data_IF_360912850095
#
_entry.id   IF_360912850095
#
_cell.length_a   1.000
_cell.length_b   1.000
_cell.length_c   1.000
_cell.angle_alpha   90.00
_cell.angle_beta   90.00
_cell.angle_gamma   90.00
#
_symmetry.space_group_name_H-M   'P 1'
#
loop_
_entity.id
_entity.type
_entity.pdbx_description
1 polymer ?
#
# COMPACT_ATOMS: atom_id res chain seq x y z
N UNK A 1 -1.58 41.24 23.90
CA UNK A 1 -3.27 42.03 24.09
C UNK A 1 -3.66 41.21 23.76
N UNK A 2 -4.97 40.78 24.55
CA UNK A 2 -6.06 39.61 24.06
C UNK A 2 -6.91 40.41 22.99
N UNK A 3 -7.56 39.34 21.93
CA UNK A 3 -8.46 39.60 21.17
C UNK A 3 -9.27 40.64 21.31
N UNK A 4 -10.01 40.65 22.53
CA UNK A 4 -11.12 41.05 23.05
C UNK A 4 -10.88 42.61 22.96
N UNK A 5 -9.75 43.40 23.54
CA UNK A 5 -9.35 44.19 23.29
C UNK A 5 -9.18 45.62 22.33
N UNK A 6 -9.12 44.24 21.22
CA UNK A 6 -8.83 45.36 19.83
C UNK A 6 -10.34 45.00 18.69
N UNK A 7 -11.10 44.81 20.10
CA UNK A 7 -12.47 44.94 19.09
C UNK A 7 -13.36 45.56 19.85
N UNK A 8 -13.24 46.04 20.88
CA UNK A 8 -13.67 47.17 22.05
C UNK A 8 -13.34 48.65 21.65
N UNK A 9 -11.62 48.75 20.97
CA UNK A 9 -11.24 49.72 20.07
C UNK A 9 -11.97 50.16 18.63
N UNK A 10 -12.23 48.71 17.74
CA UNK A 10 -12.91 49.06 17.20
C UNK A 10 -14.23 49.64 17.02
N UNK A 11 -15.12 49.27 17.56
CA UNK A 11 -16.57 49.88 18.34
C UNK A 11 -16.71 51.41 18.66
N UNK A 12 -15.63 51.91 19.07
CA UNK A 12 -15.73 53.05 19.31
C UNK A 12 -15.38 54.39 18.00
N UNK A 13 -15.19 53.47 16.93
CA UNK A 13 -14.50 54.15 15.56
C UNK A 13 -15.74 54.33 14.69
N UNK A 14 -15.93 56.03 14.44
CA UNK A 14 -16.97 56.22 13.54
C UNK A 14 -16.43 55.58 12.01
N UNK A 15 -16.91 54.55 11.69
CA UNK A 15 -16.62 54.39 10.23
C UNK A 15 -17.33 54.75 9.10
N UNK A 16 -18.43 55.50 9.76
CA UNK A 16 -19.20 56.26 8.52
C UNK A 16 -18.76 57.77 8.15
N UNK A 17 -17.93 57.78 7.37
CA UNK A 17 -16.45 58.47 7.11
C UNK A 17 -16.93 59.69 5.90
N UNK A 18 -18.26 58.32 5.00
CA UNK A 18 -18.10 59.60 3.73
C UNK A 18 -19.70 58.62 3.30
N UNK A 19 -20.80 59.50 2.95
CA UNK A 19 -21.57 58.61 2.41
C UNK A 19 -21.36 58.42 0.15
N UNK A 20 -21.74 57.46 -0.36
CA UNK A 20 -21.84 57.45 -1.30
C UNK A 20 -22.30 58.66 -2.56
N UNK A 21 -21.61 59.11 -3.38
CA UNK A 21 -23.05 60.12 -4.34
C UNK A 21 -23.87 59.39 -4.94
N UNK A 22 -24.63 60.74 -4.96
CA UNK A 22 -26.21 60.45 -5.29
C UNK A 22 -26.49 58.91 -6.90
N UNK A 23 -26.90 58.53 -6.76
CA UNK A 23 -27.02 57.57 -8.00
C UNK A 23 -26.53 56.35 -8.08
N UNK A 24 -25.50 56.27 -6.41
CA UNK A 24 -25.21 54.66 -6.36
C UNK A 24 -25.45 53.66 -6.68
N UNK A 25 -26.63 53.40 -5.76
CA UNK A 25 -27.50 52.56 -6.12
C UNK A 25 -27.96 51.87 -7.41
N UNK A 26 -28.64 52.86 -7.77
CA UNK A 26 -29.03 52.91 -9.88
C UNK A 26 -27.84 51.94 -10.33
N UNK A 27 -26.30 52.75 -10.61
CA UNK A 27 -25.49 52.28 -10.69
C UNK A 27 -25.17 51.12 -10.19
N UNK A 28 -25.11 50.64 -9.18
CA UNK A 28 -24.53 48.95 -8.57
C UNK A 28 -25.95 48.14 -9.06
N UNK A 29 -27.31 48.59 -9.26
CA UNK A 29 -27.88 47.65 -9.86
C UNK A 29 -28.04 47.50 -11.23
N UNK A 30 -27.42 48.45 -11.87
CA UNK A 30 -27.30 48.28 -13.32
C UNK A 30 -26.04 47.71 -13.23
N UNK A 31 -24.90 47.27 -12.77
CA UNK A 31 -23.57 47.12 -12.72
C UNK A 31 -24.25 45.29 -12.34
N UNK A 32 -24.86 45.51 -11.38
CA UNK A 32 -25.56 43.89 -11.04
C UNK A 32 -26.45 43.22 -12.17
N UNK A 33 -27.47 43.65 -12.61
CA UNK A 33 -27.85 43.03 -14.16
C UNK A 33 -27.21 42.87 -15.72
N UNK A 34 -26.00 43.87 -15.20
CA UNK A 34 -24.85 43.79 -16.54
C UNK A 34 -24.00 42.63 -16.25
N UNK A 35 -23.67 42.11 -15.04
CA UNK A 35 -23.01 40.68 -14.99
C UNK A 35 -24.02 39.40 -15.24
N UNK A 36 -23.52 39.04 -16.08
CA UNK A 36 -23.37 37.93 -17.04
C UNK A 36 -22.31 36.99 -16.67
N UNK A 37 -22.33 35.68 -16.15
CA UNK A 37 -20.84 35.11 -15.98
C UNK A 37 -20.91 34.06 -17.10
N UNK A 38 -19.89 34.91 -17.81
CA UNK A 38 -19.49 33.84 -19.19
C UNK A 38 -18.97 32.82 -18.85
N UNK A 39 -19.87 31.65 -18.65
CA UNK A 39 -19.76 30.25 -18.76
C UNK A 39 -19.11 29.73 -20.41
N UNK A 40 -18.10 28.57 -20.44
CA UNK A 40 -17.93 28.02 -21.71
C UNK A 40 -16.31 28.84 -21.89
N UNK A 41 -15.07 28.34 -22.36
CA UNK A 41 -14.55 27.11 -21.49
C UNK A 41 -13.84 26.46 -20.70
N UNK A 42 -13.73 25.84 -19.82
CA UNK A 42 -12.34 24.95 -19.65
C UNK A 42 -11.60 24.98 -20.21
N UNK A 43 -10.25 25.61 -19.82
CA UNK A 43 -9.24 25.30 -20.49
C UNK A 43 -8.38 24.89 -19.16
N UNK A 44 -8.62 24.00 -18.54
CA UNK A 44 -7.78 23.18 -18.05
C UNK A 44 -6.98 22.59 -18.07
N UNK A 45 -5.32 22.73 -18.13
CA UNK A 45 -3.97 22.15 -18.46
C UNK A 45 -4.06 20.59 -18.13
N UNK A 46 -3.69 20.05 -19.45
CA UNK A 46 -3.63 18.54 -18.79
C UNK A 46 -1.99 17.98 -18.35
N UNK A 47 -2.37 18.25 -16.51
CA UNK A 47 -1.75 17.58 -16.07
C UNK A 47 -1.32 15.84 -16.36
N UNK A 48 -1.21 15.59 -16.80
CA UNK A 48 -0.70 13.71 -17.26
C UNK A 48 -1.70 12.60 -15.83
N UNK A 49 -3.33 12.73 -16.27
CA UNK A 49 -3.49 11.49 -15.43
C UNK A 49 -4.06 10.47 -16.42
N UNK A 50 -3.35 10.21 -17.19
CA UNK A 50 -2.39 9.35 -17.67
C UNK A 50 -1.71 8.04 -17.14
N UNK A 51 -1.13 8.40 -16.10
CA UNK A 51 -0.52 8.28 -15.13
C UNK A 51 -0.89 7.14 -14.12
N UNK A 52 -2.04 8.47 -13.40
CA UNK A 52 -2.84 8.48 -12.20
C UNK A 52 -3.64 7.13 -12.18
N UNK A 53 -4.22 7.48 -13.25
CA UNK A 53 -5.99 6.57 -13.50
C UNK A 53 -4.89 5.59 -14.12
N UNK A 54 -4.24 5.11 -15.05
CA UNK A 54 -3.20 4.08 -15.31
C UNK A 54 -2.85 2.95 -14.47
N UNK A 55 -1.86 4.06 -12.84
CA UNK A 55 -1.88 3.38 -11.80
C UNK A 55 -2.83 2.91 -10.83
N UNK A 56 -3.48 3.32 -10.59
CA UNK A 56 -4.77 3.30 -10.27
C UNK A 56 -6.03 2.05 -10.32
N UNK A 57 -5.85 2.27 -11.91
CA UNK A 57 -6.25 1.10 -12.75
C UNK A 57 -5.22 -0.27 -12.93
N UNK A 58 -4.46 -0.39 -12.92
CA UNK A 58 -3.52 -1.63 -12.81
C UNK A 58 -3.24 -1.81 -11.39
N UNK A 59 -3.31 -0.94 -10.55
CA UNK A 59 -3.31 -1.12 -8.98
C UNK A 59 -4.60 -1.51 -8.74
N UNK A 60 -6.02 -0.98 -9.13
CA UNK A 60 -7.24 -2.01 -8.96
C UNK A 60 -7.43 -3.01 -10.08
N UNK A 61 -6.69 -3.07 -10.68
CA UNK A 61 -6.53 -4.84 -11.38
C UNK A 61 -5.65 -5.79 -10.69
N UNK A 62 -4.25 -5.24 -10.62
CA UNK A 62 -3.25 -6.21 -9.83
C UNK A 62 -3.78 -6.56 -8.36
N UNK A 63 -4.26 -5.36 -7.53
CA UNK A 63 -5.21 -5.52 -6.07
C UNK A 63 -6.19 -6.37 -6.12
N UNK A 64 -7.39 -6.07 -7.24
CA UNK A 64 -8.95 -6.85 -7.53
C UNK A 64 -8.96 -8.16 -8.35
N UNK A 65 -7.14 -8.29 -8.55
CA UNK A 65 -7.57 -10.21 -9.09
C UNK A 65 -6.69 -10.99 -8.13
N UNK A 66 -6.22 -10.08 -7.59
CA UNK A 66 -5.39 -10.42 -5.80
C UNK A 66 -6.71 -11.02 -4.75
N UNK A 67 -7.87 -9.67 -4.42
CA UNK A 67 -8.53 -10.22 -3.56
C UNK A 67 -9.59 -10.76 -4.30
N UNK A 68 -9.56 -11.63 -5.07
CA UNK A 68 -10.68 -12.67 -5.53
C UNK A 68 -10.44 -14.15 -5.06
N UNK A 69 -10.27 -14.22 -3.72
CA UNK A 69 -9.65 -15.19 -2.66
C UNK A 69 -10.35 -15.37 -1.66
N UNK A 70 -11.89 -14.33 -1.25
CA UNK A 70 -12.51 -14.39 0.02
C UNK A 70 -13.40 -15.85 -1.13
N UNK A 71 -12.70 -16.50 -1.52
CA UNK A 71 -13.55 -18.21 -2.07
C UNK A 71 -14.66 -19.17 -0.66
N UNK A 72 -15.69 -18.60 0.21
CA UNK A 72 -15.95 -19.23 1.13
C UNK A 72 -15.77 -21.41 0.42
N UNK A 73 -15.04 -21.77 -0.53
CA UNK A 73 -15.06 -23.05 -1.00
C UNK A 73 -14.42 -23.51 0.41
N UNK A 74 -14.64 -25.12 0.80
CA UNK A 74 -14.10 -25.96 1.62
C UNK A 74 -12.54 -25.96 1.60
N UNK A 75 -11.50 -24.92 2.02
CA UNK A 75 -10.00 -24.84 2.28
C UNK A 75 -10.13 -26.07 2.64
N UNK A 76 -9.46 -26.80 1.78
CA UNK A 76 -8.47 -28.21 1.82
C UNK A 76 -7.11 -27.79 2.61
N UNK A 77 -6.71 -26.96 3.31
CA UNK A 77 -6.01 -26.66 3.92
C UNK A 77 -5.73 -27.46 5.37
N UNK A 78 -4.04 -27.19 5.68
CA UNK A 78 -3.68 -28.21 6.70
C UNK A 78 -4.69 -27.90 8.07
N UNK A 79 -4.92 -27.20 8.41
CA UNK A 79 -5.91 -26.83 9.34
C UNK A 79 -7.56 -27.68 9.52
N UNK A 80 -7.68 -28.13 8.10
CA UNK A 80 -8.96 -28.72 7.82
C UNK A 80 -8.68 -30.60 7.79
N UNK A 81 -7.25 -30.65 8.77
CA UNK A 81 -6.89 -32.02 8.85
C UNK A 81 -7.35 -32.73 9.78
N UNK A 82 -6.58 -31.88 11.01
CA UNK A 82 -6.53 -31.85 12.72
C UNK A 82 -6.28 -30.83 13.44
N UNK A 83 -6.80 -30.47 14.86
CA UNK A 83 -6.08 -29.64 15.64
C UNK A 83 -4.97 -29.06 15.53
N UNK A 84 -4.28 -30.25 15.23
CA UNK A 84 -2.09 -30.29 15.53
C UNK A 84 -1.94 -29.97 14.03
N UNK A 85 -2.36 -30.08 13.28
CA UNK A 85 -2.33 -29.56 11.92
C UNK A 85 -2.92 -27.96 11.65
N UNK A 86 -3.69 -27.26 12.17
CA UNK A 86 -4.39 -26.82 12.06
C UNK A 86 -3.02 -25.52 12.99
N UNK A 87 -2.22 -26.06 14.22
CA UNK A 87 -1.52 -25.13 14.70
C UNK A 87 -0.44 -25.39 14.45
N UNK A 88 0.08 -26.28 13.29
CA UNK A 88 1.33 -26.34 12.41
C UNK A 88 1.31 -25.39 11.19
N UNK A 89 -0.02 -25.34 10.86
CA UNK A 89 -0.72 -23.98 9.53
C UNK A 89 -0.59 -22.71 10.04
N UNK A 90 -0.96 -22.39 11.64
CA UNK A 90 -0.32 -21.16 12.02
C UNK A 90 0.59 -21.05 12.45
N UNK A 91 1.51 -21.72 12.82
CA UNK A 91 2.72 -21.19 13.21
C UNK A 91 3.77 -21.07 12.28
N UNK A 92 3.75 -21.84 10.87
CA UNK A 92 4.17 -21.29 9.63
C UNK A 92 4.13 -20.19 9.01
N UNK A 93 2.54 -20.14 8.50
CA UNK A 93 2.02 -18.96 8.33
C UNK A 93 2.55 -17.69 9.35
N UNK A 94 2.93 -17.76 10.75
CA UNK A 94 2.94 -16.45 11.28
C UNK A 94 4.57 -16.18 10.90
N UNK A 95 5.15 -17.35 11.34
CA UNK A 95 6.55 -17.23 10.78
C UNK A 95 7.04 -16.45 9.72
N UNK A 96 6.54 -17.28 8.36
CA UNK A 96 6.62 -16.66 7.11
C UNK A 96 6.01 -15.33 6.87
N UNK A 97 5.04 -14.89 7.77
CA UNK A 97 4.91 -13.47 7.95
C UNK A 97 5.91 -12.62 8.65
N UNK A 98 6.47 -12.87 9.64
CA UNK A 98 7.46 -12.36 10.58
C UNK A 98 8.45 -12.08 9.73
N UNK A 99 8.98 -13.52 8.56
CA UNK A 99 10.16 -13.15 8.15
C UNK A 99 10.33 -12.15 7.03
N UNK A 100 9.24 -12.08 6.20
CA UNK A 100 9.26 -11.14 5.24
C UNK A 100 9.07 -9.83 5.50
N UNK A 101 8.44 -9.57 6.70
CA UNK A 101 8.67 -8.34 6.99
C UNK A 101 9.81 -7.99 7.59
N UNK A 102 10.56 -8.93 7.67
CA UNK A 102 12.15 -8.77 8.46
C UNK A 102 12.88 -8.32 7.06
N UNK A 103 12.50 -9.23 6.19
CA UNK A 103 13.00 -8.89 4.78
C UNK A 103 13.16 -7.30 4.33
N UNK A 104 11.88 -6.97 4.59
CA UNK A 104 10.77 -5.99 4.19
C UNK A 104 12.05 -4.83 4.57
N UNK A 105 11.94 -4.63 6.00
CA UNK A 105 12.26 -3.68 6.71
C UNK A 105 13.94 -3.47 6.60
N UNK A 106 14.96 -4.30 5.24
CA UNK A 106 16.14 -4.59 5.65
C UNK A 106 16.14 -3.98 3.81
N UNK A 107 15.30 -3.43 3.46
CA UNK A 107 15.63 -3.62 1.74
C UNK A 107 16.40 -1.98 1.56
N UNK A 108 17.28 -1.95 1.28
CA UNK A 108 18.20 -1.07 0.44
C UNK A 108 18.19 -1.03 -1.41
N UNK A 109 18.81 0.53 -1.68
CA UNK A 109 19.06 0.24 -3.28
C UNK A 109 20.05 -0.98 -3.89
N UNK A 110 20.62 -1.41 -2.63
CA UNK A 110 22.04 -2.87 -2.89
C UNK A 110 20.97 -3.98 -2.73
N UNK A 111 19.92 -4.58 -1.58
CA UNK A 111 19.57 -5.42 -1.81
C UNK A 111 17.93 -5.67 -2.27
N UNK A 112 17.47 -4.61 -3.10
CA UNK A 112 16.06 -4.60 -3.61
C UNK A 112 15.94 -5.92 -4.40
N UNK A 113 17.11 -6.49 -5.37
CA UNK A 113 17.06 -7.22 -6.46
C UNK A 113 17.01 -8.59 -5.91
N UNK A 114 17.61 -8.69 -5.34
CA UNK A 114 17.78 -10.44 -4.35
C UNK A 114 16.27 -10.34 -3.67
N UNK A 115 15.83 -9.44 -3.15
CA UNK A 115 14.54 -9.31 -2.61
C UNK A 115 13.12 -9.73 -3.39
N UNK A 116 13.42 -8.38 -4.30
CA UNK A 116 12.01 -8.76 -5.66
C UNK A 116 12.18 -10.19 -5.86
N UNK A 117 13.51 -11.07 -6.32
CA UNK A 117 13.77 -12.33 -7.13
C UNK A 117 13.44 -13.37 -6.25
N UNK A 118 13.20 -13.13 -4.80
CA UNK A 118 12.74 -13.96 -3.12
C UNK A 118 11.45 -13.65 -3.51
N UNK A 119 10.60 -12.39 -3.55
CA UNK A 119 9.30 -12.38 -3.86
C UNK A 119 8.30 -13.01 -5.32
N UNK A 120 9.24 -13.45 -6.30
CA UNK A 120 8.74 -13.65 -7.31
C UNK A 120 9.02 -15.66 -6.80
N UNK A 121 9.59 -15.76 -6.28
CA UNK A 121 9.96 -17.54 -5.87
C UNK A 121 9.16 -18.01 -5.12
N UNK A 122 8.72 -16.84 -4.09
CA UNK A 122 7.56 -16.76 -3.00
C UNK A 122 6.04 -17.03 -3.34
N UNK A 123 6.06 -16.22 -4.75
CA UNK A 123 4.46 -16.28 -5.37
C UNK A 123 4.55 -17.26 -6.27
N UNK A 124 5.21 -17.96 -6.51
CA UNK A 124 5.38 -19.39 -7.21
C UNK A 124 5.48 -20.65 -6.18
N UNK A 125 5.59 -20.77 -4.96
CA UNK A 125 5.61 -21.62 -4.11
C UNK A 125 4.35 -21.61 -3.35
N UNK A 126 3.49 -20.46 -3.49
CA UNK A 126 1.92 -20.12 -2.62
C UNK A 126 1.22 -20.64 -3.90
N UNK A 127 1.19 -20.18 -5.53
CA UNK A 127 0.43 -21.31 -6.17
C UNK A 127 0.98 -22.85 -6.24
N UNK A 128 2.01 -23.19 -5.86
CA UNK A 128 2.17 -24.82 -5.54
C UNK A 128 1.21 -25.42 -4.28
N UNK A 129 1.40 -24.26 -3.06
CA UNK A 129 0.24 -24.68 -1.89
C UNK A 129 -1.12 -25.09 -2.04
N UNK A 130 -1.43 -23.81 -3.25
CA UNK A 130 -2.94 -23.72 -3.31
C UNK A 130 -3.37 -24.60 -4.37
N UNK A 131 -2.47 -25.39 -5.21
CA UNK A 131 -2.61 -26.85 -6.26
C UNK A 131 -2.64 -28.05 -4.87
N UNK A 132 -1.53 -27.85 -3.87
CA UNK A 132 -1.65 -29.31 -3.09
C UNK A 132 -3.00 -28.87 -1.92
N UNK A 133 -3.97 -27.77 -1.99
CA UNK A 133 -4.89 -27.40 -1.03
C UNK A 133 -6.22 -28.42 -1.64
N UNK A 134 -5.71 -28.28 -3.32
CA UNK A 134 -7.03 -29.24 -4.34
C UNK A 134 -6.61 -30.01 -4.10
N UNK A 135 -5.77 -30.90 -4.30
CA UNK A 135 -4.80 -32.17 -4.22
C UNK A 135 -5.62 -32.90 -2.78
N UNK A 136 -5.66 -32.18 -1.65
CA UNK A 136 -5.78 -32.64 -0.43
C UNK A 136 -7.07 -32.89 -0.38
N UNK A 137 -8.51 -31.82 -0.67
CA UNK A 137 -9.56 -32.55 -0.90
C UNK A 137 -9.42 -33.56 -1.70
N UNK A 138 -9.15 -33.49 -2.82
CA UNK A 138 -9.50 -34.72 -4.31
C UNK A 138 -9.11 -35.84 -3.54
N UNK A 139 -7.93 -36.24 -2.83
CA UNK A 139 -7.18 -37.50 -2.39
C UNK A 139 -7.99 -37.66 -1.02
N UNK A 140 -8.67 -37.03 -0.26
CA UNK A 140 -9.25 -37.96 0.63
C UNK A 140 -8.86 -37.54 1.81
N UNK A 141 -7.61 -36.18 1.74
CA UNK A 141 -6.69 -36.06 2.66
C UNK A 141 -5.35 -36.86 2.71
N UNK A 142 -4.97 -37.44 1.82
CA UNK A 142 -3.65 -38.39 1.51
C UNK A 142 -2.65 -37.71 2.34
N UNK A 143 -2.07 -38.40 2.89
CA UNK A 143 -0.69 -38.32 4.45
C UNK A 143 0.26 -38.27 2.71
N UNK A 144 0.53 -38.02 1.92
CA UNK A 144 1.79 -37.88 0.97
C UNK A 144 1.39 -36.44 0.56
N UNK A 145 0.20 -35.59 0.52
CA UNK A 145 0.07 -34.31 0.14
C UNK A 145 0.13 -33.60 1.09
N UNK A 146 -0.23 -33.94 2.40
CA UNK A 146 0.28 -33.54 3.73
C UNK A 146 1.75 -32.95 3.71
N UNK A 147 2.24 -33.84 3.80
CA UNK A 147 3.79 -33.81 3.79
C UNK A 147 4.18 -33.20 2.21
N UNK A 148 3.94 -32.87 1.03
CA UNK A 148 4.21 -31.93 0.20
C UNK A 148 3.65 -30.62 0.51
N UNK A 149 2.19 -30.58 1.53
CA UNK A 149 2.12 -29.49 2.20
C UNK A 149 2.90 -28.74 2.94
N UNK A 150 3.88 -29.31 4.05
CA UNK A 150 4.39 -29.25 4.78
C UNK A 150 5.82 -29.06 4.33
N UNK A 151 6.36 -29.46 3.49
CA UNK A 151 7.50 -29.25 2.64
C UNK A 151 7.62 -28.03 1.91
N UNK A 152 6.11 -27.31 1.07
CA UNK A 152 6.20 -25.94 0.52
C UNK A 152 6.73 -25.34 1.75
N UNK A 153 5.86 -25.23 2.74
CA UNK A 153 6.20 -24.30 4.16
C UNK A 153 7.43 -24.31 4.14
N UNK A 154 8.59 -25.23 4.69
CA UNK A 154 9.52 -25.30 4.86
C UNK A 154 10.26 -24.37 3.75
N UNK A 155 10.25 -25.17 2.31
CA UNK A 155 11.02 -23.99 1.29
C UNK A 155 10.88 -22.58 1.18
N UNK A 156 9.40 -22.38 1.78
CA UNK A 156 9.43 -20.87 1.78
C UNK A 156 10.34 -20.03 2.94
N UNK A 157 10.35 -20.42 3.93
CA UNK A 157 11.39 -20.70 5.22
C UNK A 157 12.57 -20.43 4.35
N UNK A 158 13.03 -21.37 4.17
CA UNK A 158 14.44 -21.52 3.63
C UNK A 158 14.75 -20.40 2.83
N UNK A 159 13.86 -20.42 1.55
CA UNK A 159 14.07 -19.20 0.54
C UNK A 159 14.37 -17.89 1.21
N UNK A 160 13.42 -17.21 2.50
CA UNK A 160 13.11 -16.17 3.37
C UNK A 160 14.72 -16.45 3.96
N UNK A 161 14.68 -17.15 5.26
CA UNK A 161 16.50 -17.35 5.44
C UNK A 161 17.37 -16.75 4.55
N UNK A 162 17.67 -17.58 3.65
CA UNK A 162 18.51 -17.28 2.33
C UNK A 162 19.09 -15.65 2.24
N UNK A 163 17.58 -15.43 1.93
CA UNK A 163 17.57 -14.02 2.03
C UNK A 163 18.06 -12.97 2.38
N UNK A 164 17.58 -13.61 3.88
CA UNK A 164 17.89 -12.67 5.18
C UNK A 164 19.73 -12.72 5.17
N UNK A 165 20.19 -14.03 5.18
CA UNK A 165 21.89 -14.30 5.43
C UNK A 165 22.29 -13.55 4.14
N UNK A 166 22.01 -13.19 2.80
CA UNK A 166 22.47 -12.67 1.94
C UNK A 166 22.43 -10.75 1.88
N UNK A 167 21.26 -10.75 2.27
CA UNK A 167 20.60 -9.18 2.68
C UNK A 167 22.29 -8.36 3.49
N UNK A 168 22.05 -9.49 4.68
CA UNK A 168 22.74 -9.08 5.85
C UNK A 168 24.52 -9.05 5.45
N UNK A 169 25.28 -10.25 4.93
CA UNK A 169 25.86 -9.91 3.74
C UNK A 169 26.84 -8.70 2.69
N UNK A 170 25.72 -8.25 2.06
CA UNK A 170 25.61 -7.40 1.21
C UNK A 170 25.88 -6.01 1.83
N UNK A 171 25.51 -5.60 3.15
CA UNK A 171 24.97 -4.92 3.90
C UNK A 171 26.68 -4.60 4.96
N UNK A 172 26.70 -5.93 5.26
CA UNK A 172 28.22 -5.65 5.83
C UNK A 172 29.29 -5.78 4.81
N UNK A 173 29.29 -5.81 3.37
CA UNK A 173 30.50 -5.78 2.20
C UNK A 173 30.46 -3.77 1.94
N UNK A 174 28.71 -3.30 2.08
CA UNK A 174 29.09 -1.47 2.18
C UNK A 174 29.71 -1.00 2.79
N UNK A 175 29.54 -1.21 4.28
CA UNK A 175 30.19 -1.01 5.76
C UNK A 175 31.61 -1.00 5.46
N UNK A 176 32.51 -2.28 4.86
CA UNK A 176 33.89 -2.55 4.86
C UNK A 176 34.71 -1.55 3.61
N UNK A 177 33.65 -1.29 2.66
CA UNK A 177 33.83 -0.26 1.49
C UNK A 177 33.98 1.48 2.01
N UNK A 178 33.17 1.59 2.70
CA UNK A 178 33.00 2.82 2.86
C UNK A 178 34.13 3.37 3.92
N UNK A 179 34.88 2.13 4.95
CA UNK A 179 35.58 2.84 5.97
C UNK A 179 37.16 2.52 5.31
N UNK A 180 37.38 2.09 4.22
CA UNK A 180 38.78 1.73 3.30
C UNK A 180 38.55 3.03 2.46
N UNK A 181 37.85 3.61 2.00
CA UNK A 181 37.93 4.81 1.00
C UNK A 181 37.76 6.33 2.09
N UNK A 182 37.76 5.88 3.10
CA UNK A 182 37.91 7.51 3.79
C UNK A 182 39.12 7.84 4.56
N UNK A 183 39.96 7.22 4.19
CA UNK A 183 41.70 7.14 4.63
C UNK A 183 42.40 7.19 3.39
#
# INVERSE_FOLDING_TARGET
MKNDDFFEELKNLNFDTAEPTSGHEDRFHTKLKQYQPKTNKVKVLWFSLGGVAAALLIGLLVMGTSFNSFSFYKEGDLASVSPEMKKTQNFYSNLIEQELKSIEDKRTPATSQIINDALVQMQTLEKEYDKLKKDLLKSGKDKRVIFAMINNFQQRIDLLKQVLEQTQRINELKIYKNETNTL
#
